data_IF_165463912031
#
_entry.id   IF_165463912031
#
_cell.length_a   1.000
_cell.length_b   1.000
_cell.length_c   1.000
_cell.angle_alpha   90.00
_cell.angle_beta   90.00
_cell.angle_gamma   90.00
#
_symmetry.space_group_name_H-M   'P 1'
#
loop_
_entity.id
_entity.type
_entity.pdbx_description
1 polymer ?
#
# COMPACT_ATOMS: atom_id res chain seq x y z
N UNK A 1 -36.38 -57.20 -69.99
CA UNK A 1 -36.84 -55.74 -69.74
C UNK A 1 -35.64 -54.58 -68.77
N UNK A 2 -34.79 -54.28 -69.51
CA UNK A 2 -34.31 -53.20 -70.38
C UNK A 2 -34.28 -52.14 -69.58
N UNK A 3 -32.69 -51.38 -69.51
CA UNK A 3 -32.54 -50.30 -68.41
C UNK A 3 -33.13 -48.81 -69.57
N UNK A 4 -32.94 -47.75 -68.73
CA UNK A 4 -31.22 -47.03 -68.76
C UNK A 4 -31.51 -45.77 -67.47
N UNK A 5 -30.78 -44.51 -67.74
CA UNK A 5 -30.09 -44.30 -66.05
C UNK A 5 -30.04 -42.45 -66.53
N UNK A 6 -30.14 -42.18 -64.74
CA UNK A 6 -29.53 -40.50 -64.83
C UNK A 6 -30.75 -39.46 -65.06
N UNK A 7 -30.86 -38.07 -64.78
CA UNK A 7 -30.03 -37.57 -64.33
C UNK A 7 -29.83 -36.35 -63.51
N UNK A 8 -28.06 -36.22 -63.09
CA UNK A 8 -28.37 -35.20 -62.33
C UNK A 8 -29.64 -33.50 -62.82
N UNK A 9 -30.07 -33.07 -61.71
CA UNK A 9 -30.38 -30.94 -61.64
C UNK A 9 -29.59 -30.92 -60.86
N UNK A 10 -28.47 -29.59 -60.92
CA UNK A 10 -28.48 -28.31 -60.38
C UNK A 10 -29.22 -27.42 -60.69
N UNK A 11 -29.84 -26.88 -59.99
CA UNK A 11 -30.30 -25.23 -60.10
C UNK A 11 -29.94 -24.88 -59.08
N UNK A 12 -29.14 -23.95 -58.99
CA UNK A 12 -28.77 -22.75 -59.08
C UNK A 12 -29.98 -21.49 -58.43
N UNK A 13 -29.44 -21.08 -57.02
CA UNK A 13 -29.90 -19.26 -57.08
C UNK A 13 -31.56 -18.97 -56.80
N UNK A 14 -31.52 -18.30 -55.26
CA UNK A 14 -31.59 -17.12 -55.16
C UNK A 14 -31.95 -16.98 -53.58
N UNK A 15 -30.80 -16.24 -52.91
CA UNK A 15 -31.43 -14.84 -52.51
C UNK A 15 -31.86 -14.63 -51.66
N UNK A 16 -31.72 -14.90 -50.07
CA UNK A 16 -32.01 -13.56 -49.55
C UNK A 16 -30.81 -13.73 -48.23
N UNK A 17 -29.93 -12.93 -48.09
CA UNK A 17 -29.69 -12.52 -46.51
C UNK A 17 -30.63 -10.76 -46.82
N UNK A 18 -31.10 -10.42 -45.32
CA UNK A 18 -30.47 -9.69 -44.53
C UNK A 18 -29.81 -9.39 -43.35
N UNK A 19 -28.46 -9.10 -43.05
CA UNK A 19 -27.98 -8.78 -41.76
C UNK A 19 -28.63 -8.06 -41.25
N UNK A 20 -28.68 -8.41 -39.81
CA UNK A 20 -27.98 -7.32 -38.64
C UNK A 20 -27.92 -7.97 -37.31
N UNK A 21 -27.02 -7.61 -36.52
CA UNK A 21 -26.94 -7.57 -35.07
C UNK A 21 -26.63 -8.87 -34.15
N UNK A 22 -25.46 -8.68 -33.23
CA UNK A 22 -24.49 -7.77 -33.26
C UNK A 22 -23.56 -8.80 -33.01
N UNK A 23 -22.45 -9.16 -33.62
CA UNK A 23 -21.26 -9.59 -33.41
C UNK A 23 -20.41 -8.43 -33.52
N UNK A 24 -19.98 -7.82 -32.54
CA UNK A 24 -18.73 -6.45 -32.14
C UNK A 24 -17.63 -7.28 -32.61
N UNK A 25 -17.01 -7.10 -33.99
CA UNK A 25 -15.84 -7.02 -34.50
C UNK A 25 -15.35 -6.10 -33.95
N UNK A 26 -14.50 -6.61 -33.52
CA UNK A 26 -13.08 -5.77 -32.93
C UNK A 26 -12.48 -5.31 -34.65
N UNK A 27 -12.91 -4.12 -34.86
CA UNK A 27 -11.77 -3.54 -35.78
C UNK A 27 -9.99 -3.92 -36.22
N UNK A 28 -9.40 -4.82 -36.81
CA UNK A 28 -8.44 -4.99 -36.70
C UNK A 28 -7.41 -3.83 -36.35
N UNK A 29 -6.69 -3.55 -35.52
CA UNK A 29 -5.81 -2.24 -35.00
C UNK A 29 -4.89 -1.87 -36.64
N UNK A 30 -4.87 -0.99 -37.23
CA UNK A 30 -4.53 -0.05 -38.28
C UNK A 30 -2.93 -0.23 -37.96
N UNK A 31 -2.14 -0.91 -38.72
CA UNK A 31 -0.16 -1.26 -38.73
C UNK A 31 -0.22 -0.04 -37.56
N UNK A 32 -0.28 1.40 -38.24
CA UNK A 32 -0.14 2.73 -37.19
C UNK A 32 -0.19 2.41 -35.86
N UNK A 33 -1.27 1.75 -36.18
CA UNK A 33 -1.72 2.20 -34.46
C UNK A 33 -1.15 1.28 -33.52
N UNK A 34 -0.80 -0.06 -34.19
CA UNK A 34 -0.30 -1.50 -33.22
C UNK A 34 1.55 -0.45 -33.58
N UNK A 35 2.08 0.21 -34.45
CA UNK A 35 3.78 0.82 -34.58
C UNK A 35 3.29 1.86 -33.16
N UNK A 36 2.35 2.93 -32.76
CA UNK A 36 2.29 3.52 -32.33
C UNK A 36 2.18 3.30 -30.74
N UNK A 37 1.42 1.54 -30.83
CA UNK A 37 1.56 0.83 -29.48
C UNK A 37 2.75 0.59 -29.32
N UNK A 38 3.33 0.27 -29.79
CA UNK A 38 4.92 -0.47 -29.75
C UNK A 38 6.08 0.94 -29.60
N UNK A 39 5.72 2.25 -29.69
CA UNK A 39 6.99 3.17 -29.62
C UNK A 39 7.04 3.20 -28.10
N UNK A 40 8.31 3.17 -27.18
CA UNK A 40 8.58 3.23 -25.86
C UNK A 40 8.14 4.60 -25.37
N UNK A 41 8.30 6.01 -26.96
CA UNK A 41 7.66 7.13 -26.30
C UNK A 41 6.31 7.48 -26.14
N UNK A 42 5.77 7.07 -27.33
CA UNK A 42 4.50 7.30 -26.93
C UNK A 42 3.98 6.16 -25.70
N UNK A 43 3.69 5.17 -25.15
CA UNK A 43 3.77 4.87 -24.05
C UNK A 43 3.87 5.35 -23.08
N UNK A 44 5.41 6.22 -23.02
CA UNK A 44 5.32 7.12 -22.16
C UNK A 44 4.49 8.21 -21.83
N UNK A 45 4.00 9.05 -22.73
CA UNK A 45 3.31 9.84 -22.74
C UNK A 45 1.57 9.48 -22.72
N UNK A 46 1.05 8.33 -22.77
CA UNK A 46 0.35 7.68 -22.24
C UNK A 46 0.35 7.88 -20.48
N UNK A 47 1.07 7.18 -20.27
CA UNK A 47 1.18 7.02 -18.55
C UNK A 47 1.24 8.51 -17.77
N UNK A 48 1.97 9.49 -18.24
CA UNK A 48 2.28 10.75 -17.92
C UNK A 48 0.80 11.49 -17.14
N UNK A 49 -0.15 11.43 -17.78
CA UNK A 49 -1.14 12.21 -17.16
C UNK A 49 -2.26 11.50 -16.23
N UNK A 50 -1.89 10.15 -16.42
CA UNK A 50 -2.72 9.52 -15.37
C UNK A 50 -1.55 9.38 -14.06
N UNK A 51 -0.35 9.39 -14.00
CA UNK A 51 0.90 9.27 -13.13
C UNK A 51 1.05 11.04 -12.46
N UNK A 52 0.73 11.65 -12.95
CA UNK A 52 0.49 13.24 -12.20
C UNK A 52 -0.60 13.67 -11.99
N UNK A 53 -1.85 12.96 -12.43
CA UNK A 53 -3.28 13.25 -11.85
C UNK A 53 -3.26 12.19 -10.42
N UNK A 54 -2.47 11.35 -10.47
CA UNK A 54 -2.10 10.20 -8.86
C UNK A 54 -1.26 11.30 -7.84
N UNK A 55 -0.32 11.71 -8.45
CA UNK A 55 0.78 11.79 -8.09
C UNK A 55 -0.10 13.26 -6.89
N UNK A 56 -0.84 14.07 -7.73
CA UNK A 56 -1.52 15.58 -7.37
C UNK A 56 -2.33 15.05 -6.19
N UNK A 57 -3.14 13.88 -6.30
CA UNK A 57 -3.87 13.15 -5.25
C UNK A 57 -3.24 12.51 -4.06
N UNK A 58 -1.63 11.73 -4.56
CA UNK A 58 -1.16 11.66 -2.96
C UNK A 58 -0.75 12.37 -2.25
N UNK A 59 -0.15 13.72 -3.08
CA UNK A 59 0.62 15.14 -2.39
C UNK A 59 -0.83 15.18 -1.30
N UNK A 60 -1.80 15.94 -1.92
CA UNK A 60 -2.62 15.82 -1.02
C UNK A 60 -3.15 15.47 -0.51
N UNK A 61 -3.02 14.09 -0.41
CA UNK A 61 -3.69 12.79 1.46
C UNK A 61 -2.82 12.98 2.02
N UNK A 62 -1.60 13.19 1.70
CA UNK A 62 -0.63 13.01 2.36
C UNK A 62 -0.20 14.64 3.09
N UNK A 63 -0.18 15.90 2.41
CA UNK A 63 -0.24 16.93 3.12
C UNK A 63 -1.85 16.91 4.54
N UNK A 64 -2.61 16.22 3.74
CA UNK A 64 -4.15 16.07 4.44
C UNK A 64 -3.53 15.20 5.85
N UNK A 65 -3.22 14.61 6.10
CA UNK A 65 -2.58 13.48 6.60
C UNK A 65 -2.00 14.41 8.13
N UNK A 66 -1.19 15.17 7.56
CA UNK A 66 -0.05 15.90 8.05
C UNK A 66 -0.75 17.15 9.17
N UNK A 67 -1.97 17.64 8.33
CA UNK A 67 -2.33 18.76 9.01
C UNK A 67 -3.77 18.32 10.10
N UNK A 68 -3.53 17.10 9.80
CA UNK A 68 -4.92 16.26 10.72
C UNK A 68 -4.77 16.53 12.44
N UNK A 69 -3.43 16.12 12.76
CA UNK A 69 -3.63 16.47 14.16
C UNK A 69 -3.52 17.82 14.76
N UNK A 70 -3.61 18.49 14.10
CA UNK A 70 -3.39 20.24 14.50
C UNK A 70 -5.12 20.48 14.36
N UNK A 71 -6.14 20.20 13.92
CA UNK A 71 -7.51 20.60 13.66
C UNK A 71 -8.47 19.54 14.34
N UNK A 72 -8.09 18.28 14.80
CA UNK A 72 -8.94 17.41 15.48
C UNK A 72 -8.21 16.28 16.84
N UNK A 73 -8.71 16.74 17.38
CA UNK A 73 -8.90 15.40 18.58
C UNK A 73 -9.49 13.93 17.68
N UNK A 74 -8.42 13.25 17.05
CA UNK A 74 -9.10 12.00 16.51
C UNK A 74 -9.49 10.63 17.78
N UNK A 75 -10.69 10.75 17.53
CA UNK A 75 -11.30 9.52 18.95
C UNK A 75 -10.48 8.27 18.56
N UNK A 76 -9.83 7.42 18.97
CA UNK A 76 -9.01 6.69 18.78
C UNK A 76 -9.82 5.06 18.13
N UNK A 77 -11.43 5.05 18.45
CA UNK A 77 -12.00 4.03 17.78
C UNK A 77 -12.44 4.61 16.18
N UNK A 78 -12.22 5.90 16.12
CA UNK A 78 -12.84 5.88 14.64
C UNK A 78 -11.02 5.75 14.12
N UNK A 79 -9.94 5.99 14.03
CA UNK A 79 -9.03 6.13 13.27
C UNK A 79 -8.59 4.47 13.66
N UNK A 80 -8.82 3.36 14.81
CA UNK A 80 -8.84 2.33 14.39
C UNK A 80 -9.51 1.31 13.37
N UNK A 81 -10.72 1.64 12.96
CA UNK A 81 -11.67 1.32 11.83
C UNK A 81 -10.97 2.01 10.77
N UNK A 82 -10.95 2.57 10.43
CA UNK A 82 -9.93 3.12 9.10
C UNK A 82 -8.38 2.51 9.24
N UNK A 83 -7.66 2.48 9.61
CA UNK A 83 -6.41 1.51 10.13
C UNK A 83 -6.68 0.35 9.05
N UNK A 84 -7.99 -0.59 9.66
CA UNK A 84 -8.25 -1.51 9.70
C UNK A 84 -8.81 -1.78 8.33
N UNK A 85 -9.50 -0.99 7.71
CA UNK A 85 -10.05 -1.03 6.53
C UNK A 85 -8.86 -0.84 5.42
N UNK A 86 -7.81 0.11 5.64
CA UNK A 86 -6.78 0.29 4.79
C UNK A 86 -5.90 -1.01 5.02
N UNK A 87 -5.87 -1.34 6.39
CA UNK A 87 -4.30 -2.61 6.16
C UNK A 87 -5.55 -3.60 5.56
N UNK A 88 -6.77 -4.06 5.45
CA UNK A 88 -7.23 -5.00 4.76
C UNK A 88 -7.35 -4.96 3.30
N UNK A 89 -7.56 -3.45 2.30
CA UNK A 89 -7.14 -2.73 1.48
C UNK A 89 -5.50 -3.30 0.71
N UNK A 90 -4.60 -2.86 1.83
CA UNK A 90 -2.88 -2.70 1.04
C UNK A 90 -2.77 -4.32 1.39
N UNK A 91 -3.04 -5.53 2.46
CA UNK A 91 -3.06 -7.09 2.09
C UNK A 91 -3.67 -7.35 1.42
N UNK A 92 -4.70 -6.88 0.40
CA UNK A 92 -5.65 -7.51 -0.50
C UNK A 92 -5.16 -7.22 -1.78
N UNK A 93 -4.56 -5.73 -2.32
CA UNK A 93 -3.40 -4.82 -3.80
C UNK A 93 -2.62 -5.96 -3.47
N UNK A 94 -1.73 -6.13 -2.26
CA UNK A 94 -0.26 -6.87 -2.04
C UNK A 94 -0.47 -7.94 -2.81
N UNK A 95 -1.58 -9.01 -2.53
CA UNK A 95 -1.88 -10.32 -3.18
C UNK A 95 -3.00 -10.71 -4.25
N UNK A 96 -3.62 -9.63 -4.74
CA UNK A 96 -4.38 -10.16 -5.79
C UNK A 96 -4.15 -8.94 -6.81
N UNK A 97 -3.23 -7.81 -6.65
CA UNK A 97 -2.72 -7.10 -8.04
C UNK A 97 -1.48 -6.98 -8.17
N UNK A 98 -0.82 -6.85 -6.83
CA UNK A 98 0.75 -6.94 -7.16
C UNK A 98 1.32 -8.73 -7.80
N UNK A 99 1.20 -8.67 -7.21
CA UNK A 99 1.70 -10.71 -7.08
C UNK A 99 1.34 -11.35 -8.75
N UNK A 100 -0.21 -11.30 -8.99
CA UNK A 100 -0.93 -11.62 -9.53
C UNK A 100 0.00 -10.73 -11.60
N UNK A 101 0.24 -9.68 -11.35
CA UNK A 101 0.94 -8.57 -12.03
C UNK A 101 2.30 -8.82 -12.64
N UNK A 102 3.04 -8.94 -10.79
CA UNK A 102 4.62 -9.77 -11.38
C UNK A 102 4.46 -10.90 -12.07
N UNK A 103 4.21 -11.99 -12.02
CA UNK A 103 3.84 -13.10 -12.17
C UNK A 103 3.51 -13.54 -13.94
N UNK A 104 3.02 -12.42 -14.35
CA UNK A 104 2.64 -12.14 -16.03
C UNK A 104 3.59 -11.84 -16.16
N UNK A 105 4.42 -10.63 -16.25
CA UNK A 105 5.34 -9.38 -16.51
C UNK A 105 6.34 -10.39 -16.75
N UNK A 106 6.77 -11.59 -15.30
CA UNK A 106 7.90 -12.26 -15.07
C UNK A 106 7.64 -13.73 -16.13
N UNK A 107 6.93 -13.78 -17.22
CA UNK A 107 6.50 -14.93 -17.40
C UNK A 107 6.59 -16.56 -17.29
N UNK A 108 6.55 -17.75 -17.69
CA UNK A 108 7.16 -18.76 -17.48
C UNK A 108 7.97 -19.36 -16.54
N UNK A 109 9.55 -18.72 -15.82
CA UNK A 109 10.34 -18.64 -14.83
C UNK A 109 9.67 -17.74 -13.53
N UNK A 110 8.77 -17.02 -14.26
CA UNK A 110 8.13 -15.63 -12.86
C UNK A 110 8.03 -16.40 -11.50
N UNK A 111 7.36 -17.51 -11.16
CA UNK A 111 6.98 -17.69 -9.91
C UNK A 111 8.11 -17.76 -8.70
N UNK A 112 9.27 -18.46 -9.39
CA UNK A 112 10.32 -18.52 -8.03
C UNK A 112 10.64 -17.16 -8.36
N UNK A 113 11.28 -16.07 -8.88
CA UNK A 113 11.37 -14.31 -9.32
C UNK A 113 10.86 -13.67 -8.34
N UNK A 114 9.09 -13.99 -8.36
CA UNK A 114 8.12 -13.41 -7.77
C UNK A 114 8.30 -13.89 -6.06
N UNK A 115 8.30 -15.13 -5.92
CA UNK A 115 8.63 -15.71 -4.53
C UNK A 115 9.72 -15.13 -4.04
N UNK A 116 11.01 -14.98 -4.35
CA UNK A 116 12.23 -14.16 -4.09
C UNK A 116 12.28 -12.89 -3.66
N UNK A 117 11.40 -12.09 -4.69
CA UNK A 117 11.02 -10.89 -4.77
C UNK A 117 9.89 -10.05 -3.58
N UNK A 118 9.08 -10.98 -3.39
CA UNK A 118 8.40 -10.75 -2.40
C UNK A 118 8.31 -10.95 -0.72
N UNK A 119 9.45 -12.19 -1.24
CA UNK A 119 10.19 -12.39 0.13
C UNK A 119 11.28 -11.32 0.42
N UNK A 120 12.17 -10.64 -0.31
CA UNK A 120 12.93 -9.75 -0.15
C UNK A 120 12.55 -8.21 -0.37
N UNK A 121 11.19 -7.97 -0.34
CA UNK A 121 10.10 -6.69 0.24
C UNK A 121 10.09 -6.86 1.53
N UNK A 122 9.45 -8.10 1.65
CA UNK A 122 8.78 -8.19 3.16
C UNK A 122 9.89 -8.14 3.89
N UNK A 123 11.08 -8.79 4.11
CA UNK A 123 12.09 -8.40 4.88
C UNK A 123 12.48 -7.35 5.23
N UNK A 124 13.13 -6.73 3.95
CA UNK A 124 13.43 -5.87 3.91
C UNK A 124 12.57 -4.54 4.76
N UNK A 125 11.01 -4.70 4.59
CA UNK A 125 9.66 -3.68 4.50
C UNK A 125 10.39 -4.05 6.16
N UNK A 126 10.23 -5.08 7.17
CA UNK A 126 10.47 -5.61 8.16
C UNK A 126 11.63 -5.20 8.92
N UNK A 127 13.06 -5.10 8.55
CA UNK A 127 14.22 -4.58 8.76
C UNK A 127 14.16 -3.36 9.16
N UNK A 128 13.35 -2.32 7.63
CA UNK A 128 13.40 -1.20 7.75
C UNK A 128 12.19 -0.62 9.00
N UNK A 129 11.15 -1.20 9.59
CA UNK A 129 10.61 -1.15 10.58
C UNK A 129 11.38 -1.23 12.12
N UNK A 130 12.09 -2.14 11.53
CA UNK A 130 12.73 -3.10 13.04
C UNK A 130 14.24 -1.57 13.27
N UNK A 131 14.29 -1.51 12.12
CA UNK A 131 15.34 -0.30 12.20
C UNK A 131 15.22 1.13 12.35
N UNK A 132 13.78 1.78 12.09
CA UNK A 132 13.81 3.21 12.34
C UNK A 132 12.27 3.18 13.21
N UNK A 133 11.64 2.03 13.85
CA UNK A 133 10.55 2.12 14.50
C UNK A 133 10.83 1.37 15.76
N UNK A 134 12.01 2.56 16.59
CA UNK A 134 12.22 2.12 17.73
C UNK A 134 10.75 2.13 18.77
N UNK A 135 10.41 1.22 19.27
CA UNK A 135 8.87 0.62 19.84
C UNK A 135 8.75 2.22 21.11
N UNK A 136 7.40 2.71 20.55
CA UNK A 136 7.11 3.84 21.56
C UNK A 136 5.53 3.66 21.82
N UNK A 137 5.90 2.11 22.80
CA UNK A 137 4.47 2.00 23.84
C UNK A 137 4.30 2.79 25.03
N UNK A 138 4.29 4.15 24.49
CA UNK A 138 3.84 5.04 26.46
C UNK A 138 4.15 6.38 25.84
N UNK A 139 3.82 6.93 24.61
CA UNK A 139 4.29 8.67 24.61
C UNK A 139 2.27 9.24 24.27
N UNK A 140 2.12 8.11 23.85
CA UNK A 140 0.55 8.57 23.66
C UNK A 140 -0.69 8.19 25.01
N UNK A 141 -0.17 7.27 25.66
CA UNK A 141 -0.66 6.90 27.17
C UNK A 141 -0.51 8.21 28.14
N UNK A 142 0.79 9.11 28.05
CA UNK A 142 1.69 9.46 28.76
C UNK A 142 0.62 10.82 28.72
N UNK A 143 0.67 11.15 27.28
CA UNK A 143 0.32 12.72 27.07
C UNK A 143 -1.15 12.97 27.95
N UNK A 144 -1.75 11.86 27.42
CA UNK A 144 -3.29 11.78 27.94
C UNK A 144 -3.70 12.03 29.78
N UNK A 145 -2.17 11.11 30.32
CA UNK A 145 -2.43 11.62 31.70
C UNK A 145 -1.87 12.64 32.19
N UNK A 146 -1.37 13.39 31.54
CA UNK A 146 -0.91 14.69 31.87
C UNK A 146 -1.89 15.81 32.04
N UNK A 147 -2.90 15.66 31.35
CA UNK A 147 -3.84 16.71 31.05
C UNK A 147 -4.89 16.22 32.04
N UNK A 148 -5.26 15.59 32.53
CA UNK A 148 -6.14 15.50 33.94
C UNK A 148 -5.69 15.71 34.91
N UNK A 149 -4.05 16.06 35.44
CA UNK A 149 -3.73 16.09 36.76
C UNK A 149 -3.41 17.81 36.97
N UNK A 150 -4.84 18.36 36.83
CA UNK A 150 -4.35 19.67 37.64
C UNK A 150 -5.92 20.46 38.00
N UNK A 151 -6.30 19.24 38.96
CA UNK A 151 -6.82 20.18 40.13
C UNK A 151 -6.19 20.00 41.92
N UNK A 152 -6.36 21.49 41.88
CA UNK A 152 -5.48 21.82 43.08
C UNK A 152 -6.12 20.74 44.56
N UNK A 153 -5.24 20.03 45.03
CA UNK A 153 -5.54 19.43 46.27
C UNK A 153 -5.91 19.90 47.61
N UNK A 154 -7.32 19.82 48.45
CA UNK A 154 -7.78 20.06 49.48
C UNK A 154 -7.15 18.64 50.22
N UNK A 155 -6.89 19.58 51.51
CA UNK A 155 -5.84 18.55 52.47
C UNK A 155 -7.06 17.78 53.49
N UNK A 156 -7.00 16.40 53.22
CA UNK A 156 -7.79 15.17 53.77
C UNK A 156 -6.50 14.77 54.69
N UNK A 157 -7.28 15.32 56.22
CA UNK A 157 -6.72 14.69 56.85
C UNK A 157 -7.25 13.05 57.40
N UNK A 158 -6.05 11.91 57.46
CA UNK A 158 -6.76 10.50 57.89
C UNK A 158 -5.69 10.53 59.15
N UNK A 159 -6.25 10.21 60.17
CA UNK A 159 -6.40 9.86 61.55
C UNK A 159 -6.35 8.28 61.92
N UNK A 160 -4.98 8.23 62.06
CA UNK A 160 -4.68 6.47 62.69
C UNK A 160 -3.98 6.09 63.96
N UNK A 161 -5.23 6.23 65.01
CA UNK A 161 -4.51 5.56 66.33
C UNK A 161 -4.50 3.63 66.11
N UNK A 162 -3.48 3.49 66.34
CA UNK A 162 -3.52 2.03 67.29
C UNK A 162 -2.36 1.53 68.19
N UNK A 163 -2.30 1.42 69.81
CA UNK A 163 -1.31 1.26 70.23
C UNK A 163 -0.66 -0.23 70.54
N UNK A 164 0.15 -0.24 71.16
CA UNK A 164 0.55 -0.93 72.54
C UNK A 164 1.69 -2.49 71.58
N UNK A 165 3.27 -2.12 71.71
CA UNK A 165 3.86 -2.90 72.87
C UNK A 165 4.39 -4.21 72.42
N UNK A 166 5.79 -4.27 72.31
CA UNK A 166 6.76 -5.79 72.12
C UNK A 166 8.01 -5.40 71.99
N UNK A 167 8.71 -6.05 72.83
CA UNK A 167 10.28 -5.19 72.45
C UNK A 167 11.45 -5.86 71.86
N UNK A 168 12.64 -5.05 71.36
CA UNK A 168 13.66 -5.42 71.02
C UNK A 168 14.35 -6.38 69.74
N UNK A 169 14.95 -5.74 68.98
CA UNK A 169 16.74 -6.01 68.51
C UNK A 169 16.43 -6.39 66.67
N UNK A 170 17.32 -5.29 66.57
CA UNK A 170 17.58 -4.97 64.80
C UNK A 170 18.31 -6.26 64.25
N UNK A 171 17.36 -5.78 62.79
CA UNK A 171 17.55 -6.39 61.93
C UNK A 171 17.29 -5.55 60.45
N UNK A 172 16.91 -4.51 60.10
CA UNK A 172 16.05 -3.80 59.23
C UNK A 172 17.60 -3.55 58.22
N UNK A 173 17.69 -3.91 57.13
CA UNK A 173 18.09 -3.93 55.86
C UNK A 173 17.07 -3.44 55.28
N UNK A 174 17.36 -1.28 55.50
CA UNK A 174 17.36 -0.44 54.77
C UNK A 174 18.00 -0.85 53.50
N UNK A 175 17.01 -1.08 52.25
CA UNK A 175 17.33 -0.44 50.91
C UNK A 175 16.63 0.61 50.42
N UNK A 176 17.52 1.59 50.53
CA UNK A 176 17.46 2.96 49.73
C UNK A 176 17.04 2.90 48.53
N UNK A 177 15.74 2.59 47.91
CA UNK A 177 15.46 2.63 46.69
C UNK A 177 16.20 4.40 46.34
N UNK A 178 17.30 4.41 45.61
CA UNK A 178 18.00 5.77 45.16
C UNK A 178 16.76 5.85 43.85
N UNK A 179 16.45 6.86 43.53
CA UNK A 179 16.12 7.64 42.84
C UNK A 179 17.26 8.28 41.57
N UNK A 180 17.31 7.73 41.01
CA UNK A 180 18.17 7.89 39.35
C UNK A 180 17.10 8.95 38.80
N UNK A 181 17.12 10.12 39.42
CA UNK A 181 17.03 11.59 38.34
C UNK A 181 18.06 11.36 37.81
N UNK A 182 17.69 10.76 36.56
CA UNK A 182 17.95 11.15 34.85
C UNK A 182 18.14 12.04 34.39
N UNK A 183 19.63 12.80 34.08
CA UNK A 183 19.13 14.74 33.71
C UNK A 183 18.02 14.25 32.15
N UNK A 184 17.51 15.16 31.59
CA UNK A 184 16.45 14.97 30.52
C UNK A 184 17.53 14.90 29.19
N UNK A 185 17.51 13.37 29.05
CA UNK A 185 18.32 12.93 27.23
C UNK A 185 17.41 14.02 26.36
N UNK A 186 17.65 15.21 26.49
CA UNK A 186 17.51 16.35 25.03
C UNK A 186 18.19 15.60 24.16
N UNK A 187 18.81 14.32 23.59
CA UNK A 187 19.57 13.96 22.27
C UNK A 187 18.90 12.70 22.40
N UNK A 188 18.38 11.65 23.00
CA UNK A 188 17.27 10.77 23.12
C UNK A 188 15.79 11.22 22.36
N UNK A 189 15.43 12.36 22.66
CA UNK A 189 14.26 12.28 21.61
C UNK A 189 14.15 13.15 20.33
N UNK A 190 15.29 13.57 19.95
CA UNK A 190 15.71 14.18 18.69
C UNK A 190 15.84 13.39 17.52
N UNK A 191 16.42 12.25 17.94
CA UNK A 191 16.84 10.79 17.73
C UNK A 191 15.65 10.13 16.95
N UNK A 192 14.78 10.34 17.41
CA UNK A 192 13.61 9.26 17.37
C UNK A 192 12.74 9.78 16.18
N UNK A 193 12.24 10.74 16.27
CA UNK A 193 11.53 11.28 14.60
C UNK A 193 11.82 11.12 13.10
N UNK A 194 13.60 11.12 13.53
CA UNK A 194 14.44 11.43 12.40
C UNK A 194 14.25 10.02 11.90
N UNK A 195 14.37 9.40 12.38
CA UNK A 195 14.44 7.31 12.80
C UNK A 195 13.00 7.56 11.75
N UNK A 196 12.26 7.51 12.53
CA UNK A 196 10.88 7.05 11.69
C UNK A 196 11.06 7.85 10.21
N UNK A 197 11.18 9.52 10.47
CA UNK A 197 10.96 9.96 9.15
C UNK A 197 11.83 9.23 8.19
N UNK A 198 13.39 8.80 8.42
CA UNK A 198 13.88 8.18 7.57
C UNK A 198 13.48 6.46 6.85
N UNK A 199 12.96 5.68 7.83
CA UNK A 199 12.43 4.25 7.96
C UNK A 199 10.44 4.62 6.50
N UNK A 200 10.10 5.84 7.13
CA UNK A 200 8.97 6.03 6.19
C UNK A 200 9.32 6.34 4.57
N UNK A 201 10.55 7.62 4.83
CA UNK A 201 10.56 7.86 3.64
C UNK A 201 11.03 6.19 2.70
N UNK A 202 11.75 5.71 3.12
CA UNK A 202 12.65 4.46 2.34
C UNK A 202 11.15 4.23 1.87
N UNK A 203 9.88 3.77 2.87
CA UNK A 203 8.99 3.10 2.64
C UNK A 203 8.02 3.95 1.12
N UNK A 204 8.18 4.87 1.85
CA UNK A 204 7.24 5.64 0.43
C UNK A 204 7.99 5.54 -0.93
N UNK A 205 9.44 5.89 -0.75
CA UNK A 205 10.03 5.39 -2.22
C UNK A 205 9.56 4.18 -3.12
N UNK A 206 9.11 3.22 -1.99
CA UNK A 206 8.73 1.75 -2.09
C UNK A 206 7.14 1.78 -2.89
N UNK A 207 6.55 2.53 -2.21
CA UNK A 207 5.15 2.84 -3.09
C UNK A 207 5.20 3.56 -4.25
N UNK A 208 6.33 4.90 -4.28
CA UNK A 208 6.52 5.24 -5.69
C UNK A 208 7.02 4.69 -6.66
N UNK A 209 7.95 3.62 -6.96
CA UNK A 209 8.09 2.54 -7.84
C UNK A 209 6.84 1.72 -7.61
N UNK A 210 6.55 1.32 -6.69
CA UNK A 210 5.23 0.21 -7.23
C UNK A 210 4.02 0.82 -7.89
N UNK A 211 3.82 1.87 -7.58
CA UNK A 211 2.99 3.29 -8.81
C UNK A 211 3.15 2.77 -9.72
N UNK A 212 4.76 3.16 -9.84
CA UNK A 212 4.93 3.73 -11.22
C UNK A 212 5.22 2.03 -12.37
N UNK A 213 5.50 0.43 -11.91
CA UNK A 213 5.27 -0.45 -12.07
C UNK A 213 4.24 -1.03 -12.37
N UNK A 214 3.13 -0.51 -11.81
CA UNK A 214 1.73 -1.48 -11.66
C UNK A 214 1.21 -0.09 -12.86
N UNK A 215 1.58 1.02 -13.35
CA UNK A 215 1.29 1.64 -14.63
C UNK A 215 1.43 0.92 -15.76
N UNK A 216 2.98 1.12 -15.62
CA UNK A 216 3.46 -0.10 -16.99
C UNK A 216 2.87 -1.23 -17.16
N UNK A 217 2.61 -1.78 -16.23
CA UNK A 217 2.70 -3.21 -16.22
C UNK A 217 0.97 -3.19 -17.04
N UNK A 218 -0.24 -2.45 -16.50
CA UNK A 218 -1.21 -2.54 -16.90
C UNK A 218 -1.74 -1.53 -18.32
N UNK A 219 -0.70 -0.59 -18.45
CA UNK A 219 -0.48 -0.14 -20.16
C UNK A 219 0.34 -1.35 -20.81
N UNK A 220 1.01 -1.91 -20.74
CA UNK A 220 1.23 -3.73 -21.39
C UNK A 220 0.43 -4.37 -21.53
N UNK A 221 -0.49 -4.26 -20.73
CA UNK A 221 -1.98 -5.51 -21.00
C UNK A 221 -3.05 -4.77 -22.17
N UNK A 222 -2.77 -3.13 -22.48
CA UNK A 222 -3.76 -2.78 -23.01
C UNK A 222 -4.90 -2.18 -22.78
N UNK A 223 -4.81 -2.18 -21.04
CA UNK A 223 -5.71 -1.08 -20.54
C UNK A 223 -5.49 0.27 -20.59
N UNK A 224 -6.25 0.91 -21.35
CA UNK A 224 -6.13 2.20 -21.79
C UNK A 224 -7.00 3.33 -20.41
N UNK A 225 -7.99 2.52 -19.86
CA UNK A 225 -8.98 3.28 -18.19
C UNK A 225 -7.99 2.35 -17.01
N UNK A 226 -8.07 3.64 -16.66
CA UNK A 226 -7.70 3.28 -15.41
C UNK A 226 -6.42 2.59 -14.39
N UNK A 227 -5.32 3.00 -14.98
CA UNK A 227 -3.81 2.42 -15.19
C UNK A 227 -3.36 2.49 -13.87
N UNK A 228 -2.93 1.19 -13.00
CA UNK A 228 -2.78 1.00 -11.84
C UNK A 228 -3.27 1.56 -10.52
N UNK A 229 -4.83 1.36 -10.94
CA UNK A 229 -5.95 1.83 -9.81
C UNK A 229 -5.85 1.53 -8.43
N UNK A 230 -5.64 0.00 -8.55
CA UNK A 230 -5.67 -0.80 -7.50
C UNK A 230 -3.99 -0.26 -6.07
N UNK A 231 -2.82 -0.06 -7.02
CA UNK A 231 -1.96 0.22 -6.00
C UNK A 231 -2.06 1.84 -5.59
N UNK A 232 -2.97 2.59 -6.95
CA UNK A 232 -3.22 3.75 -6.13
C UNK A 232 -4.00 4.20 -5.55
N UNK A 233 -5.28 3.47 -5.24
CA UNK A 233 -5.52 3.67 -4.07
C UNK A 233 -5.32 3.41 -2.57
N UNK A 234 -4.58 1.72 -2.61
CA UNK A 234 -3.88 1.80 -1.53
C UNK A 234 -2.78 2.83 -0.85
N UNK A 235 -2.08 2.97 -2.12
CA UNK A 235 -0.74 4.47 -1.18
C UNK A 235 -1.67 5.80 -1.07
N UNK A 236 -2.90 5.88 -1.45
CA UNK A 236 -3.44 7.10 -1.53
C UNK A 236 -3.90 6.92 -0.48
N UNK A 237 -4.46 5.94 -0.03
CA UNK A 237 -5.62 5.75 1.59
C UNK A 237 -4.40 5.52 2.62
N UNK A 238 -3.51 4.98 2.68
CA UNK A 238 -2.43 4.68 3.62
C UNK A 238 -1.42 5.95 4.25
N UNK A 239 -0.98 7.23 2.78
CA UNK A 239 -0.44 8.35 2.95
C UNK A 239 -0.49 9.06 3.92
N UNK A 240 -1.89 9.07 4.25
CA UNK A 240 -2.42 10.16 6.06
C UNK A 240 -1.88 9.57 6.99
N UNK A 241 -1.90 8.19 6.89
CA UNK A 241 -1.17 7.47 8.31
C UNK A 241 0.11 7.83 8.51
N UNK A 242 0.82 7.97 7.44
CA UNK A 242 2.37 8.10 7.39
C UNK A 242 3.00 9.32 8.12
N UNK A 243 1.96 10.44 7.36
CA UNK A 243 2.12 11.59 7.99
C UNK A 243 1.54 12.12 8.91
N UNK A 244 0.86 11.37 9.54
CA UNK A 244 0.29 11.57 11.10
C UNK A 244 1.46 11.34 11.88
N UNK A 245 1.77 10.09 12.08
CA UNK A 245 3.28 9.27 12.70
C UNK A 245 4.46 10.30 12.60
N UNK A 246 4.79 10.96 11.53
CA UNK A 246 5.60 11.90 11.28
C UNK A 246 5.50 12.93 12.47
N UNK A 247 4.42 13.96 11.78
CA UNK A 247 3.84 15.07 12.39
C UNK A 247 3.51 15.10 13.55
N UNK A 248 3.01 13.85 14.13
CA UNK A 248 2.44 13.76 15.94
C UNK A 248 3.95 13.45 16.59
N UNK A 249 5.03 12.84 16.07
CA UNK A 249 6.10 12.96 16.35
C UNK A 249 7.24 13.96 16.50
N UNK A 250 6.78 14.92 15.84
CA UNK A 250 7.51 16.31 15.45
C UNK A 250 7.01 16.84 16.52
N UNK A 251 5.78 16.91 16.41
CA UNK A 251 4.85 17.51 17.52
C UNK A 251 5.03 17.54 19.18
N UNK A 252 5.59 16.23 19.25
CA UNK A 252 5.74 15.44 20.65
C UNK A 252 7.19 16.14 20.73
N UNK A 253 8.02 16.36 19.79
CA UNK A 253 10.14 16.45 19.96
C UNK A 253 10.15 18.24 20.11
N UNK A 254 8.43 19.01 20.08
CA UNK A 254 8.46 20.68 20.65
C UNK A 254 8.75 21.32 19.20
N UNK A 255 8.91 20.49 17.82
CA UNK A 255 8.96 21.13 16.73
C UNK A 255 7.98 22.40 16.63
N UNK A 256 8.06 23.70 15.90
CA UNK A 256 7.34 24.44 15.33
C UNK A 256 6.46 23.98 14.20
N UNK A 257 5.22 24.45 14.21
CA UNK A 257 4.31 24.28 13.13
C UNK A 257 4.56 24.43 11.86
N UNK A 258 5.59 25.50 11.63
CA UNK A 258 6.04 25.87 10.10
C UNK A 258 7.15 24.66 9.81
N UNK A 259 8.27 23.95 10.52
CA UNK A 259 8.92 22.70 10.85
C UNK A 259 8.09 21.65 10.27
N UNK A 260 6.77 21.29 10.95
CA UNK A 260 5.98 19.82 10.98
C UNK A 260 5.69 20.32 9.18
N UNK A 261 5.01 21.32 8.77
CA UNK A 261 4.43 21.79 7.60
C UNK A 261 5.56 21.50 6.36
N UNK A 262 6.71 22.02 6.51
CA UNK A 262 7.90 21.79 5.77
C UNK A 262 8.65 20.46 5.64
N UNK A 263 8.48 19.27 6.55
CA UNK A 263 8.79 18.18 6.62
C UNK A 263 7.90 17.51 6.08
N UNK A 264 6.57 17.43 6.29
CA UNK A 264 5.00 17.36 5.44
C UNK A 264 5.12 17.03 4.02
N UNK A 265 5.80 18.44 3.93
CA UNK A 265 5.43 18.55 2.54
C UNK A 265 6.62 18.02 1.39
N UNK A 266 8.02 17.94 2.23
CA UNK A 266 8.85 17.40 1.50
C UNK A 266 8.95 15.92 1.25
N UNK A 267 8.46 15.18 2.71
CA UNK A 267 7.55 13.86 2.56
C UNK A 267 6.83 13.83 1.80
N UNK A 268 5.83 14.24 1.37
CA UNK A 268 4.55 14.26 0.54
C UNK A 268 5.31 13.96 -1.28
N UNK A 269 6.04 15.06 -1.14
CA UNK A 269 7.18 14.52 -2.86
C UNK A 269 7.51 13.10 -3.11
N UNK A 270 8.15 12.25 -1.59
CA UNK A 270 9.42 10.81 -1.77
C UNK A 270 8.47 10.24 -2.76
N UNK A 271 6.62 9.75 -2.67
CA UNK A 271 6.56 8.80 -2.97
C UNK A 271 5.98 9.27 -4.86
N UNK A 272 5.59 10.27 -5.25
CA UNK A 272 5.90 11.23 -6.93
C UNK A 272 6.65 11.01 -7.29
N UNK A 273 8.24 11.23 -6.64
CA UNK A 273 9.46 11.03 -7.27
C UNK A 273 9.97 9.63 -7.40
N UNK A 274 9.45 8.94 -6.47
CA UNK A 274 9.96 7.10 -6.85
C UNK A 274 8.85 6.67 -7.86
N UNK A 275 7.97 7.56 -8.21
CA UNK A 275 7.21 6.70 -9.47
C UNK A 275 7.40 7.23 -10.65
N UNK A 276 7.58 8.54 -10.45
CA UNK A 276 8.36 9.17 -11.51
C UNK A 276 9.40 9.04 -12.03
N UNK A 277 10.80 8.06 -11.05
CA UNK A 277 12.05 7.89 -10.99
C UNK A 277 11.73 6.51 -11.92
N UNK A 278 10.64 5.42 -11.21
CA UNK A 278 10.50 4.78 -12.26
C UNK A 278 9.89 4.58 -13.78
N UNK A 279 9.28 5.43 -13.74
CA UNK A 279 8.74 5.68 -15.36
C UNK A 279 9.76 6.19 -16.30
N UNK A 280 10.51 7.15 -15.68
CA UNK A 280 11.81 7.30 -16.75
C UNK A 280 12.64 6.53 -16.88
N UNK A 281 13.26 5.89 -15.69
CA UNK A 281 14.36 4.92 -15.90
C UNK A 281 14.29 3.74 -16.19
N UNK A 282 13.03 2.80 -16.38
CA UNK A 282 12.60 1.54 -16.23
C UNK A 282 13.03 1.36 -17.86
N UNK A 283 12.78 2.52 -19.03
CA UNK A 283 13.32 1.60 -20.10
C UNK A 283 14.62 1.91 -20.46
N UNK A 284 15.82 2.51 -19.48
CA UNK A 284 16.69 2.69 -19.44
C UNK A 284 18.02 1.68 -19.06
N UNK A 285 17.34 0.60 -18.43
CA UNK A 285 17.93 -0.48 -17.94
C UNK A 285 18.59 -1.27 -19.33
N UNK A 286 19.56 -2.16 -19.29
CA UNK A 286 19.91 -3.02 -20.46
C UNK A 286 19.59 -4.42 -20.15
N UNK A 287 18.54 -4.34 -19.46
CA UNK A 287 17.55 -5.77 -18.89
C UNK A 287 16.23 -5.40 -19.44
N UNK A 288 15.89 -6.46 -19.89
CA UNK A 288 14.01 -6.51 -20.16
C UNK A 288 13.04 -5.78 -19.23
N UNK A 289 12.77 -4.53 -19.67
CA UNK A 289 11.33 -3.86 -18.80
C UNK A 289 10.57 -4.61 -18.00
N UNK A 290 9.87 -5.67 -18.73
CA UNK A 290 9.16 -6.46 -18.24
C UNK A 290 9.98 -7.19 -16.92
N UNK A 291 10.81 -7.78 -17.19
CA UNK A 291 11.57 -8.19 -15.66
C UNK A 291 11.57 -7.45 -14.65
N UNK A 292 11.91 -5.89 -15.06
CA UNK A 292 12.01 -5.03 -13.91
C UNK A 292 10.90 -4.85 -13.32
N UNK A 293 10.07 -4.56 -13.98
CA UNK A 293 8.34 -4.02 -13.43
C UNK A 293 8.28 -5.62 -12.93
N UNK A 294 8.22 -6.82 -13.12
CA UNK A 294 7.86 -7.66 -12.62
C UNK A 294 8.99 -7.84 -11.12
N UNK A 295 10.00 -7.80 -11.24
CA UNK A 295 10.78 -7.40 -9.63
C UNK A 295 10.23 -6.71 -8.89
N UNK A 296 9.96 -5.33 -9.23
CA UNK A 296 9.34 -4.63 -8.53
C UNK A 296 8.10 -4.41 -7.89
N UNK A 297 7.11 -5.22 -8.92
CA UNK A 297 5.69 -5.49 -8.47
C UNK A 297 5.65 -6.70 -7.47
N UNK A 298 6.65 -7.77 -7.52
CA UNK A 298 6.96 -8.94 -6.72
C UNK A 298 7.39 -8.73 -4.94
N UNK A 299 8.52 -6.82 -5.49
CA UNK A 299 8.99 -6.74 -4.18
C UNK A 299 7.84 -6.21 -3.67
N UNK A 300 7.46 -5.14 -3.99
CA UNK A 300 5.79 -3.93 -3.47
C UNK A 300 4.86 -4.69 -2.73
N UNK A 301 4.59 -6.31 -3.51
CA UNK A 301 3.81 -7.17 -2.58
C UNK A 301 4.18 -7.41 -1.56
N UNK A 302 5.61 -7.79 -1.31
CA UNK A 302 6.04 -7.96 -0.12
C UNK A 302 6.01 -7.22 0.81
N UNK A 303 6.13 -5.63 0.27
CA UNK A 303 6.38 -4.55 1.27
C UNK A 303 5.34 -4.39 1.39
N UNK A 304 3.84 -4.57 1.16
CA UNK A 304 2.51 -3.94 1.26
C UNK A 304 2.07 -5.32 2.09
N UNK A 305 2.84 -6.53 2.26
CA UNK A 305 1.78 -7.53 3.32
C UNK A 305 2.40 -6.84 4.61
N UNK A 306 3.94 -6.77 4.11
CA UNK A 306 4.19 -6.51 5.47
C UNK A 306 3.65 -5.49 6.12
N UNK A 307 3.46 -4.67 5.45
CA UNK A 307 2.75 -2.91 6.57
C UNK A 307 1.56 -3.50 6.69
N UNK A 308 1.19 -4.29 5.82
CA UNK A 308 -0.79 -4.50 6.39
C UNK A 308 -0.02 -5.47 7.20
N UNK A 309 0.35 -6.46 7.81
CA UNK A 309 0.38 -7.55 9.10
C UNK A 309 1.26 -6.66 9.74
N UNK A 310 2.28 -6.20 9.80
CA UNK A 310 3.25 -5.54 11.10
C UNK A 310 2.93 -4.62 11.39
N UNK A 311 2.48 -3.33 10.44
CA UNK A 311 2.04 -2.19 11.46
C UNK A 311 0.00 -2.12 11.52
N UNK A 312 -0.29 -2.31 10.51
CA UNK A 312 -1.59 -1.81 10.27
C UNK A 312 -2.50 -2.84 11.45
N UNK A 313 -2.00 -4.10 11.27
CA UNK A 313 -2.77 -5.45 12.01
C UNK A 313 -2.51 -5.43 13.41
N UNK A 314 -1.58 -5.42 13.92
CA UNK A 314 -1.33 -5.53 15.39
C UNK A 314 -1.53 -4.67 16.54
N UNK A 315 -2.20 -3.00 15.81
CA UNK A 315 -3.30 -2.19 16.21
C UNK A 315 -4.54 -2.23 16.42
N UNK A 316 -4.85 -3.29 15.96
CA UNK A 316 -6.53 -4.26 15.84
C UNK A 316 -6.40 -5.34 17.17
N UNK A 317 -5.24 -5.88 17.49
CA UNK A 317 -5.37 -6.61 18.37
C UNK A 317 -5.40 -6.51 19.77
N UNK A 318 -4.44 -5.43 19.93
CA UNK A 318 -3.44 -5.04 21.44
C UNK A 318 -4.74 -3.85 22.16
N UNK A 319 -5.28 -3.10 21.16
CA UNK A 319 -6.52 -2.12 21.52
C UNK A 319 -7.92 -2.20 21.85
N UNK A 320 -8.57 -3.04 21.42
CA UNK A 320 -10.18 -3.17 21.26
C UNK A 320 -10.80 -3.73 22.30
N UNK A 321 -11.96 -3.02 22.34
CA UNK A 321 -13.81 -3.33 23.11
C UNK A 321 -14.08 -3.86 21.93
N UNK A 322 -13.92 -3.95 20.75
CA UNK A 322 -15.28 -4.24 19.78
C UNK A 322 -14.51 -5.05 18.49
N UNK A 323 -13.60 -6.15 19.29
CA UNK A 323 -12.96 -6.89 17.83
C UNK A 323 -13.82 -7.37 16.68
N UNK A 324 -15.09 -7.53 16.67
CA UNK A 324 -16.19 -7.56 15.56
C UNK A 324 -16.03 -6.43 14.67
N UNK A 325 -15.93 -5.27 14.58
CA UNK A 325 -16.28 -4.18 14.10
C UNK A 325 -15.11 -3.81 13.31
N UNK A 326 -13.95 -4.31 14.01
CA UNK A 326 -12.86 -4.24 12.61
C UNK A 326 -11.73 -5.42 12.27
N UNK A 327 -12.33 -6.42 12.35
CA UNK A 327 -12.14 -7.45 11.59
C UNK A 327 -13.46 -7.60 10.39
N UNK A 328 -14.09 -6.48 10.58
CA UNK A 328 -15.35 -6.73 9.65
C UNK A 328 -15.05 -5.18 8.70
N UNK A 329 -14.20 -4.38 9.03
CA UNK A 329 -13.55 -3.06 8.55
C UNK A 329 -12.32 -4.14 8.14
N UNK A 330 -11.55 -4.95 8.24
CA UNK A 330 -10.30 -5.31 7.77
C UNK A 330 -11.06 -6.16 6.24
N UNK A 331 -12.30 -7.29 6.87
CA UNK A 331 -12.64 -8.01 5.29
C UNK A 331 -13.01 -6.98 4.41
N UNK A 332 -13.73 -5.76 4.88
CA UNK A 332 -14.53 -4.83 3.78
C UNK A 332 -13.34 -4.58 3.17
N UNK A 333 -11.93 -4.09 3.31
CA UNK A 333 -10.64 -3.69 2.51
C UNK A 333 -10.62 -4.58 1.88
N UNK A 334 -10.16 -6.08 1.97
CA UNK A 334 -9.76 -7.06 1.26
C UNK A 334 -10.82 -7.23 0.04
N UNK A 335 -12.18 -7.47 0.59
CA UNK A 335 -12.87 -7.25 -0.99
C UNK A 335 -13.18 -6.10 -1.56
N UNK A 336 -13.34 -5.11 -0.77
CA UNK A 336 -12.88 -3.42 -2.29
C UNK A 336 -11.75 -3.74 -2.80
N UNK A 337 -10.36 -4.48 -2.55
CA UNK A 337 -8.95 -4.61 -3.19
C UNK A 337 -9.35 -5.89 -4.18
N UNK A 338 -10.20 -6.96 -3.59
CA UNK A 338 -10.43 -7.84 -4.42
C UNK A 338 -11.68 -7.59 -5.78
N UNK A 339 -12.45 -6.50 -5.23
CA UNK A 339 -13.50 -5.74 -6.18
C UNK A 339 -12.79 -5.01 -7.35
N UNK A 340 -11.95 -4.51 -6.62
CA UNK A 340 -10.65 -3.44 -8.19
C UNK A 340 -10.17 -4.01 -9.52
N UNK A 341 -9.94 -5.77 -8.70
CA UNK A 341 -9.58 -6.18 -9.85
C UNK A 341 -10.40 -6.69 -11.27
N UNK A 342 -11.95 -6.39 -10.87
CA UNK A 342 -12.78 -6.53 -12.00
C UNK A 342 -12.81 -4.94 -13.06
N UNK A 343 -12.44 -3.97 -12.08
CA UNK A 343 -13.01 -2.82 -12.98
C UNK A 343 -11.18 -2.68 -13.68
N UNK A 344 -10.61 -3.01 -13.73
CA UNK A 344 -8.90 -3.20 -14.50
C UNK A 344 -9.52 -4.93 -15.51
N UNK A 345 -9.29 -4.52 -16.44
CA UNK A 345 -9.61 -5.64 -17.31
C UNK A 345 -8.48 -6.57 -17.58
N UNK A 346 -8.67 -7.79 -17.22
CA UNK A 346 -7.79 -8.87 -17.31
C UNK A 346 -7.90 -9.59 -18.71
N UNK A 347 -6.74 -9.32 -19.51
CA UNK A 347 -6.83 -9.84 -20.51
C UNK A 347 -5.53 -11.09 -20.40
N UNK A 348 -5.80 -11.60 -19.70
CA UNK A 348 -4.73 -13.11 -19.14
C UNK A 348 -5.09 -14.33 -19.98
N UNK A 349 -6.32 -14.57 -21.12
CA UNK A 349 -6.30 -15.97 -21.14
C UNK A 349 -6.50 -15.62 -22.89
N UNK A 350 -7.06 -15.14 -23.63
CA UNK A 350 -6.80 -15.20 -25.08
C UNK A 350 -5.66 -15.38 -26.60
N UNK A 351 -4.28 -15.10 -25.45
CA UNK A 351 -3.25 -15.10 -26.35
C UNK A 351 -2.45 -16.47 -26.04
N UNK A 352 -3.12 -17.28 -24.75
CA UNK A 352 -2.68 -18.97 -24.78
C UNK A 352 -3.32 -19.74 -25.82
N UNK A 353 -4.65 -19.85 -26.06
CA UNK A 353 -5.51 -20.67 -27.51
C UNK A 353 -4.87 -20.26 -28.54
N UNK A 354 -4.57 -18.90 -28.97
CA UNK A 354 -4.13 -18.27 -30.45
C UNK A 354 -3.14 -19.17 -30.81
N UNK A 355 -1.74 -19.07 -29.56
CA UNK A 355 -0.71 -19.62 -29.94
C UNK A 355 -0.36 -21.32 -29.73
N UNK A 356 -1.94 -21.76 -29.40
CA UNK A 356 -1.82 -23.07 -29.37
C UNK A 356 -2.59 -23.72 -30.16
N UNK A 357 -3.74 -22.80 -31.16
CA UNK A 357 -4.65 -22.87 -32.31
C UNK A 357 -3.33 -22.76 -33.64
N UNK A 358 -2.35 -22.23 -33.53
CA UNK A 358 -1.40 -22.32 -34.31
C UNK A 358 -0.02 -23.20 -34.64
N UNK A 359 -0.46 -23.77 -33.68
CA UNK A 359 0.49 -25.20 -33.71
C UNK A 359 0.00 -26.70 -33.41
N UNK A 360 -0.96 -26.78 -34.35
CA UNK A 360 -1.67 -28.46 -34.92
C UNK A 360 -0.69 -28.30 -36.04
N UNK A 361 0.41 -29.45 -35.96
CA UNK A 361 0.22 -30.24 -37.12
C UNK A 361 -0.67 -31.14 -37.16
N UNK A 362 -1.41 -31.28 -38.47
CA UNK A 362 -2.37 -32.59 -39.04
C UNK A 362 -3.49 -32.53 -39.16
#
# INVERSE_FOLDING_TARGET
MAAPPAPESESALQSTSPQAAEASAEQPLSHAEINRRLDPESQRRALLPWLAGYCVVIIASSLLGGWLPQWFVLTHNRMQVWISLIGGLMLGIGVFHMLPHALVELGPRGPDIAAHGMMAGLVVMFLLLRAFHFHHHGTLDTLQCDQEACQPALPVVHDHDHDHSGCQNHGVGHSHGHRHGSPPAAGAMKLSWLGVFLGMAFHSIGDGLALGASLEADLFHGSQAWLGLGTFFAVALHKPIDSISITTLMAASGWSIKSRILVNAAFSLICPLGALLFVLGVQEFSVQPSLVVGIALSVSAGVFICIALGDLLPEMEFHSHNRTRLTLALLAGVVIAWGIRFIEPSHAHSHRQAAQSSRSPD
#
